data_IF_568315780760
#
_entry.id   IF_568315780760
#
_cell.length_a   1.000
_cell.length_b   1.000
_cell.length_c   1.000
_cell.angle_alpha   90.00
_cell.angle_beta   90.00
_cell.angle_gamma   90.00
#
_symmetry.space_group_name_H-M   'P 1'
#
loop_
_entity.id
_entity.type
_entity.pdbx_description
1 polymer ?
#
# COMPACT_ATOMS: atom_id res chain seq x y z
N UNK A 1 8.41 24.12 11.92
CA UNK A 1 6.95 23.70 12.03
C UNK A 1 6.00 24.48 10.29
N UNK A 2 6.38 23.63 9.33
CA UNK A 2 6.34 24.76 7.93
C UNK A 2 4.99 24.84 8.15
N UNK A 3 4.28 26.05 7.28
CA UNK A 3 3.31 27.07 7.55
C UNK A 3 2.04 26.62 6.75
N UNK A 4 0.58 26.49 7.51
CA UNK A 4 0.15 26.74 6.23
C UNK A 4 -0.22 25.92 5.25
N UNK A 5 -0.53 24.47 4.96
CA UNK A 5 -0.89 23.96 4.08
C UNK A 5 -2.73 24.24 4.14
N UNK A 6 -3.38 24.99 2.82
CA UNK A 6 -5.01 25.21 2.92
C UNK A 6 -5.72 23.74 3.59
N UNK A 7 -5.71 23.92 4.26
CA UNK A 7 -6.98 23.27 5.46
C UNK A 7 -7.50 22.67 4.17
N UNK A 8 -8.47 23.45 4.09
CA UNK A 8 -9.35 23.22 2.07
C UNK A 8 -8.62 22.69 1.14
N UNK A 9 -7.83 22.96 0.53
CA UNK A 9 -6.79 22.41 -0.23
C UNK A 9 -6.35 20.89 0.40
N UNK A 10 -6.08 20.69 1.34
CA UNK A 10 -5.58 19.01 1.85
C UNK A 10 -6.90 18.29 1.88
N UNK A 11 -8.30 19.22 2.31
CA UNK A 11 -9.43 18.47 2.52
C UNK A 11 -9.60 18.03 0.56
N UNK A 12 -9.84 18.90 -0.09
CA UNK A 12 -9.77 18.38 -1.47
C UNK A 12 -9.31 17.28 -1.92
N UNK A 13 -8.15 17.41 -2.02
CA UNK A 13 -6.94 16.82 -1.99
C UNK A 13 -7.49 14.77 -1.17
N UNK A 14 -7.74 14.98 -0.13
CA UNK A 14 -8.16 13.88 0.70
C UNK A 14 -9.59 13.20 -0.17
N UNK A 15 -10.00 13.95 -0.89
CA UNK A 15 -11.36 13.60 -1.45
C UNK A 15 -11.04 13.39 -2.95
N UNK A 16 -9.98 13.95 -3.72
CA UNK A 16 -9.79 13.08 -4.46
C UNK A 16 -8.96 11.74 -3.98
N UNK A 17 -8.53 11.62 -3.51
CA UNK A 17 -7.73 10.58 -3.26
C UNK A 17 -8.72 9.53 -2.54
N UNK A 18 -9.84 9.74 -1.75
CA UNK A 18 -10.68 8.93 -1.51
C UNK A 18 -11.39 8.47 -2.75
N UNK A 19 -11.89 8.73 -3.55
CA UNK A 19 -12.23 8.77 -5.05
C UNK A 19 -11.60 8.45 -6.11
N UNK A 20 -10.27 8.00 -6.04
CA UNK A 20 -9.21 8.17 -6.68
C UNK A 20 -9.48 6.14 -6.86
N UNK A 21 -9.83 5.97 -8.08
CA UNK A 21 -9.40 4.31 -7.95
C UNK A 21 -8.45 4.45 -8.49
N UNK A 22 -8.46 2.63 -7.27
CA UNK A 22 -6.59 2.35 -7.20
C UNK A 22 -6.68 0.94 -7.60
N UNK A 23 -6.14 0.43 -8.41
CA UNK A 23 -6.32 -1.12 -8.89
C UNK A 23 -5.08 -1.60 -8.61
N UNK A 24 -4.96 -3.10 -7.29
CA UNK A 24 -3.85 -3.29 -7.01
C UNK A 24 -3.39 -5.05 -7.62
N UNK A 25 -2.90 -5.30 -8.30
CA UNK A 25 -2.86 -6.34 -8.82
C UNK A 25 -1.44 -7.21 -7.56
N UNK A 26 -1.38 -8.20 -7.76
CA UNK A 26 -1.01 -9.24 -7.16
C UNK A 26 -0.36 -10.38 -8.16
N UNK A 27 0.83 -10.26 -8.69
CA UNK A 27 0.67 -11.59 -9.85
C UNK A 27 2.18 -12.30 -9.33
N UNK A 28 1.76 -14.17 -9.03
CA UNK A 28 2.61 -14.31 -8.99
C UNK A 28 4.61 -14.90 -9.69
N UNK A 29 5.37 -14.27 -9.14
CA UNK A 29 6.80 -14.21 -10.07
C UNK A 29 7.12 -15.49 -11.00
N UNK A 30 7.50 -14.79 -11.92
CA UNK A 30 8.72 -16.19 -12.73
C UNK A 30 9.79 -16.18 -13.13
N UNK A 31 10.14 -15.26 -12.83
CA UNK A 31 11.77 -15.16 -12.40
C UNK A 31 12.18 -15.87 -10.82
N UNK A 32 11.37 -15.23 -10.10
CA UNK A 32 12.12 -16.06 -8.56
C UNK A 32 11.13 -16.90 -8.05
N UNK A 33 11.40 -17.78 -7.42
CA UNK A 33 9.89 -18.72 -6.93
C UNK A 33 10.09 -18.40 -5.31
N UNK A 34 8.43 -18.41 -5.12
CA UNK A 34 7.80 -17.53 -4.15
C UNK A 34 8.22 -16.55 -3.88
N UNK A 35 8.40 -15.49 -4.70
CA UNK A 35 8.18 -14.26 -5.25
C UNK A 35 7.13 -13.82 -5.39
N UNK A 36 6.63 -12.65 -5.11
CA UNK A 36 5.60 -12.03 -6.50
C UNK A 36 5.93 -10.94 -6.74
N UNK A 37 5.42 -10.32 -7.88
CA UNK A 37 5.07 -9.03 -8.64
C UNK A 37 3.66 -7.93 -8.13
N UNK A 38 4.25 -7.06 -7.50
CA UNK A 38 3.13 -5.95 -6.92
C UNK A 38 2.95 -4.55 -8.31
N UNK A 39 1.55 -4.21 -8.59
CA UNK A 39 1.55 -3.37 -9.03
C UNK A 39 0.11 -2.45 -8.66
N UNK A 40 0.63 -1.23 -8.77
CA UNK A 40 -0.77 -0.45 -8.56
C UNK A 40 -0.88 0.65 -9.42
N UNK A 41 -2.07 0.21 -10.63
CA UNK A 41 -2.45 1.29 -11.17
C UNK A 41 -3.27 2.22 -10.69
N UNK A 42 -2.84 3.60 -11.31
CA UNK A 42 -3.36 4.61 -10.63
C UNK A 42 -4.21 5.32 -11.78
N UNK A 43 -5.60 6.09 -11.45
CA UNK A 43 -5.77 6.66 -12.90
C UNK A 43 -4.95 8.24 -13.50
N UNK A 44 -3.88 8.50 -12.37
CA UNK A 44 -2.92 9.64 -12.82
C UNK A 44 -1.93 9.19 -13.91
N UNK A 45 -2.01 7.90 -14.20
CA UNK A 45 -0.24 7.01 -14.58
C UNK A 45 0.59 7.07 -13.74
N UNK A 46 0.14 7.07 -12.31
CA UNK A 46 1.55 7.40 -11.62
C UNK A 46 0.99 6.06 -11.25
N UNK A 47 2.24 5.08 -11.68
CA UNK A 47 1.98 3.40 -11.26
C UNK A 47 3.22 2.94 -10.66
N UNK A 48 2.70 2.02 -9.77
CA UNK A 48 4.05 1.61 -8.97
C UNK A 48 3.86 0.40 -9.18
N UNK A 49 5.66 -0.74 -9.58
CA UNK A 49 5.89 -1.41 -10.65
C UNK A 49 7.16 -2.02 -9.66
N UNK A 50 6.77 -2.96 -8.88
CA UNK A 50 7.97 -3.45 -8.40
C UNK A 50 8.05 -5.00 -8.47
N UNK A 51 8.77 -5.54 -8.56
CA UNK A 51 9.18 -7.13 -9.45
C UNK A 51 9.70 -8.12 -7.80
N UNK A 52 9.82 -9.27 -7.93
CA UNK A 52 10.43 -10.19 -7.30
C UNK A 52 10.26 -10.10 -5.64
N UNK A 53 9.12 -9.69 -5.08
CA UNK A 53 9.58 -9.30 -3.80
C UNK A 53 8.73 -10.68 -3.35
N UNK A 54 9.77 -11.11 -1.83
CA UNK A 54 9.57 -12.07 -1.40
C UNK A 54 8.73 -11.94 0.35
N UNK A 55 8.13 -12.61 0.71
CA UNK A 55 7.37 -12.24 1.75
C UNK A 55 8.62 -12.23 3.12
N UNK A 56 8.43 -11.57 3.97
CA UNK A 56 9.49 -11.44 5.27
C UNK A 56 10.84 -10.87 5.01
N UNK A 57 10.88 -10.49 3.85
CA UNK A 57 12.00 -9.87 3.09
C UNK A 57 12.07 -7.97 2.72
N UNK A 58 12.69 -7.21 2.85
CA UNK A 58 12.73 -5.86 2.43
C UNK A 58 12.96 -5.59 0.81
N UNK A 59 11.57 -4.78 0.61
CA UNK A 59 11.99 -4.27 -1.00
C UNK A 59 12.02 -2.99 -0.74
N UNK A 60 12.61 -2.09 -2.00
CA UNK A 60 13.05 -0.99 -1.85
C UNK A 60 12.60 -0.45 -3.15
N UNK A 61 11.65 0.35 -3.15
CA UNK A 61 11.12 1.08 -4.34
C UNK A 61 10.35 2.53 -4.37
N UNK A 62 9.62 2.79 -5.60
CA UNK A 62 9.36 3.97 -5.77
C UNK A 62 8.21 3.76 -5.21
N UNK A 63 7.25 4.63 -4.76
CA UNK A 63 5.55 5.08 -4.51
C UNK A 63 4.82 5.88 -4.88
N UNK A 64 3.70 5.90 -4.84
CA UNK A 64 2.55 6.78 -6.18
C UNK A 64 2.91 7.75 -5.68
N UNK A 65 3.16 8.44 -4.05
CA UNK A 65 3.64 9.73 -3.74
C UNK A 65 5.21 10.41 -4.57
N UNK A 66 5.63 9.37 -5.15
CA UNK A 66 6.89 9.63 -6.00
C UNK A 66 7.88 9.73 -4.86
N UNK A 67 7.96 9.21 -3.40
CA UNK A 67 8.92 8.86 -2.95
C UNK A 67 9.35 7.56 -2.68
N UNK A 68 10.66 7.21 -1.92
CA UNK A 68 10.89 5.82 -1.97
C UNK A 68 11.00 4.72 -0.75
N UNK A 69 10.09 4.43 -0.46
CA UNK A 69 9.71 3.32 0.56
C UNK A 69 10.76 1.90 0.51
N UNK A 70 10.65 1.40 1.93
CA UNK A 70 11.38 0.46 2.27
C UNK A 70 9.70 -0.30 2.71
N UNK A 71 9.43 -1.70 2.11
CA UNK A 71 8.23 -2.00 2.19
C UNK A 71 8.56 -3.59 2.68
N UNK A 72 7.92 -4.05 3.49
CA UNK A 72 7.95 -5.37 3.76
C UNK A 72 6.59 -6.50 3.85
N UNK A 73 6.41 -7.49 3.21
CA UNK A 73 5.05 -8.16 3.55
C UNK A 73 5.30 -9.53 4.20
N UNK A 74 4.46 -9.37 5.39
CA UNK A 74 4.54 -10.73 6.10
C UNK A 74 3.27 -11.67 6.04
N UNK A 75 2.90 -12.67 5.79
CA UNK A 75 1.73 -13.65 5.86
C UNK A 75 1.83 -14.06 7.56
N UNK A 76 0.55 -14.00 7.72
CA UNK A 76 0.08 -14.99 8.55
C UNK A 76 -0.85 -16.03 8.48
N UNK A 77 -0.29 -17.17 8.52
CA UNK A 77 -1.77 -18.18 7.64
C UNK A 77 -2.33 -18.53 8.58
N UNK A 78 -2.52 -18.60 10.18
CA UNK A 78 -3.21 -18.68 11.08
C UNK A 78 -4.25 -18.04 10.93
N UNK A 79 -4.46 -16.99 10.90
CA UNK A 79 -5.19 -16.24 10.69
C UNK A 79 -5.51 -15.25 8.78
N UNK A 80 -4.85 -15.45 8.17
CA UNK A 80 -4.92 -14.98 7.12
C UNK A 80 -4.84 -13.75 6.43
N UNK A 81 -3.90 -12.77 7.23
CA UNK A 81 -3.70 -11.49 7.44
C UNK A 81 -2.29 -11.49 6.94
N UNK A 82 -1.99 -10.79 6.02
CA UNK A 82 -1.04 -10.06 4.85
C UNK A 82 -0.85 -8.59 5.95
N UNK A 83 0.22 -8.56 6.59
CA UNK A 83 0.87 -7.36 7.20
C UNK A 83 1.68 -6.78 5.61
N UNK A 84 1.53 -5.09 5.55
CA UNK A 84 2.36 -4.59 4.43
C UNK A 84 3.05 -3.11 5.51
N UNK A 85 4.24 -2.94 5.47
CA UNK A 85 4.86 -2.13 6.40
C UNK A 85 6.02 -1.37 5.25
N UNK A 86 5.44 0.19 5.76
CA UNK A 86 6.32 0.79 5.03
C UNK A 86 7.17 1.75 5.71
N UNK A 87 8.10 2.04 5.47
CA UNK A 87 9.20 3.14 5.68
C UNK A 87 9.82 3.97 4.53
N UNK A 88 9.29 5.40 5.16
CA UNK A 88 9.60 6.21 3.91
C UNK A 88 11.97 5.72 3.93
N UNK A 89 12.55 5.91 3.16
CA UNK A 89 13.72 5.64 3.33
C UNK A 89 14.61 7.18 3.61
N UNK A 90 14.14 8.26 2.83
CA UNK A 90 14.44 9.49 3.19
C UNK A 90 14.07 10.20 4.80
N UNK A 91 12.71 9.60 5.34
CA UNK A 91 12.86 9.72 6.44
C UNK A 91 12.61 8.70 7.49
N UNK A 92 13.11 7.82 7.81
CA UNK A 92 12.88 6.86 8.51
C UNK A 92 12.52 6.94 10.01
N UNK A 93 12.78 8.09 10.53
CA UNK A 93 12.20 8.09 11.89
C UNK A 93 10.61 8.63 11.93
N UNK A 94 10.18 8.91 10.59
CA UNK A 94 8.85 9.34 10.69
C UNK A 94 7.70 8.12 11.18
N UNK A 95 6.63 8.18 11.68
CA UNK A 95 5.90 6.79 12.14
C UNK A 95 5.41 6.29 10.54
N UNK A 96 6.09 4.56 10.61
CA UNK A 96 5.47 2.95 9.61
C UNK A 96 4.02 3.48 9.80
N UNK A 97 4.00 2.93 8.49
CA UNK A 97 2.49 3.09 7.74
C UNK A 97 2.36 1.63 7.75
N UNK A 98 1.25 0.82 8.87
CA UNK A 98 1.15 -0.49 8.66
C UNK A 98 -0.20 -0.41 8.03
N UNK A 99 -0.22 -1.32 7.27
CA UNK A 99 -1.46 -1.91 6.26
C UNK A 99 -1.59 -3.01 6.52
N UNK A 100 -2.69 -3.70 7.25
CA UNK A 100 -3.32 -5.08 6.95
C UNK A 100 -4.05 -5.39 5.48
N UNK A 101 -4.05 -6.49 5.27
CA UNK A 101 -5.11 -7.19 4.46
C UNK A 101 -6.03 -8.43 4.74
N UNK A 102 -6.88 -8.87 4.42
CA UNK A 102 -7.50 -9.96 4.92
C UNK A 102 -8.73 -9.90 3.18
N UNK A 103 -8.51 -11.42 2.57
CA UNK A 103 -9.48 -11.76 1.98
C UNK A 103 -10.79 -12.04 2.19
N UNK A 104 -12.24 -11.50 2.04
CA UNK A 104 -13.20 -12.50 2.31
C UNK A 104 -14.38 -11.90 1.35
N UNK A 105 -14.45 -13.33 0.81
CA UNK A 105 -15.30 -13.79 -0.94
C UNK A 105 -14.60 -13.33 -2.03
N UNK A 106 -14.93 -12.49 -2.43
CA UNK A 106 -14.82 -11.76 -3.85
C UNK A 106 -13.70 -10.22 -3.35
N UNK A 107 -13.37 -10.25 -1.80
CA UNK A 107 -13.07 -8.74 -1.66
C UNK A 107 -11.72 -8.68 -0.72
N UNK A 108 -10.80 -7.92 -1.26
CA UNK A 108 -9.35 -7.77 -0.58
C UNK A 108 -10.05 -6.69 0.48
N UNK A 109 -10.17 -6.84 1.79
CA UNK A 109 -9.72 -5.56 2.74
C UNK A 109 -8.80 -5.25 3.14
N UNK A 110 -8.50 -4.05 2.99
CA UNK A 110 -7.02 -3.34 3.24
C UNK A 110 -7.92 -2.49 4.53
N UNK A 111 -7.03 -2.50 5.52
CA UNK A 111 -7.18 -1.97 7.00
C UNK A 111 -5.99 -0.82 7.34
N UNK A 112 -5.77 0.08 7.71
CA UNK A 112 -4.43 1.25 8.23
C UNK A 112 -5.55 1.73 9.16
N UNK A 113 -4.37 1.74 10.39
CA UNK A 113 -4.54 2.31 11.76
C UNK A 113 -3.65 3.11 12.16
N UNK A 114 -3.89 4.19 12.28
CA UNK A 114 -2.88 5.47 12.53
C UNK A 114 -3.72 6.87 13.35
N UNK A 115 -2.74 6.69 14.76
CA UNK A 115 -3.56 7.25 16.15
C UNK A 115 -4.77 6.96 16.39
N UNK A 116 -5.51 5.68 16.74
CA UNK A 116 -6.54 5.10 16.98
C UNK A 116 -8.01 5.32 15.49
N UNK A 117 -7.02 6.41 14.45
CA UNK A 117 -8.87 6.35 13.54
C UNK A 117 -8.20 5.16 12.67
N UNK A 118 -9.49 4.54 12.50
CA UNK A 118 -9.26 3.03 11.25
C UNK A 118 -9.60 3.31 10.10
N UNK A 119 -8.78 3.16 9.26
CA UNK A 119 -9.67 3.13 7.53
C UNK A 119 -9.51 1.94 7.32
N UNK A 120 -10.60 2.31 6.00
CA UNK A 120 -10.98 0.44 5.80
C UNK A 120 -11.18 0.81 4.28
N UNK A 121 -10.43 -0.06 3.30
CA UNK A 121 -10.58 0.06 1.54
C UNK A 121 -11.11 -1.42 1.59
N UNK A 122 -11.91 -1.63 0.66
CA UNK A 122 -12.96 -2.65 0.51
C UNK A 122 -12.18 -2.29 -1.52
N UNK A 123 -11.51 -3.59 -1.79
CA UNK A 123 -11.39 -3.77 -3.35
C UNK A 123 -11.67 -5.41 -3.93
N UNK A 124 -13.12 -4.93 -4.69
CA UNK A 124 -13.58 -6.01 -5.46
C UNK A 124 -12.68 -6.84 -6.43
N UNK A 125 -12.44 -7.83 -6.32
CA UNK A 125 -11.31 -8.52 -7.30
C UNK A 125 -11.88 -8.82 -8.76
N UNK A 126 -11.38 -8.14 -9.56
CA UNK A 126 -11.51 -8.22 -10.75
C UNK A 126 -11.33 -9.86 -11.88
N UNK A 127 -12.39 -9.61 -12.37
CA UNK A 127 -12.58 -11.04 -12.82
C UNK A 127 -11.45 -10.69 -14.67
#
# INVERSE_FOLDING_TARGET
MPPNQNLWYSWIVRKLIAGASITKVFEKSTEVPGAFNYRIKTFAGRDVKWDNILLNHEHVGRYVDGSTHKVVYEYNPVNGVLKETHVNVNKPKEKQDDFSYIRQGDYLINRLEYNGVVARRWYKKIK
#
